data_IF_552395162492
#
_entry.id   IF_552395162492
#
_cell.length_a   1.000
_cell.length_b   1.000
_cell.length_c   1.000
_cell.angle_alpha   90.00
_cell.angle_beta   90.00
_cell.angle_gamma   90.00
#
_symmetry.space_group_name_H-M   'P 1'
#
loop_
_entity.id
_entity.type
_entity.pdbx_description
1 polymer ?
#
# COMPACT_ATOMS: atom_id res chain seq x y z
N UNK A 1 -18.49 -9.50 -15.34
CA UNK A 1 -17.33 -9.24 -15.32
C UNK A 1 -17.09 -9.39 -14.30
N UNK A 2 -15.91 -9.86 -13.57
CA UNK A 2 -15.51 -9.30 -12.05
C UNK A 2 -14.41 -8.90 -12.33
N UNK A 3 -14.28 -7.31 -11.79
CA UNK A 3 -13.58 -6.45 -12.24
C UNK A 3 -12.09 -7.13 -11.50
N UNK A 4 -11.55 -7.71 -12.32
CA UNK A 4 -9.73 -8.00 -11.88
C UNK A 4 -9.20 -7.25 -10.52
N UNK A 5 -8.90 -7.02 -9.63
CA UNK A 5 -8.23 -6.42 -8.77
C UNK A 5 -6.93 -6.27 -8.88
N UNK A 6 -6.29 -5.29 -9.64
CA UNK A 6 -4.97 -4.94 -9.88
C UNK A 6 -4.21 -4.50 -8.37
N UNK A 7 -3.71 -5.92 -8.27
CA UNK A 7 -2.71 -5.65 -6.99
C UNK A 7 -1.49 -4.70 -7.75
N UNK A 8 -1.90 -3.55 -7.36
CA UNK A 8 -0.90 -2.58 -7.93
C UNK A 8 0.49 -2.68 -7.19
N UNK A 9 1.74 -2.54 -8.01
CA UNK A 9 2.75 -2.90 -7.76
C UNK A 9 3.28 -1.68 -6.92
N UNK A 10 3.80 -1.69 -5.29
CA UNK A 10 4.25 -0.40 -4.78
C UNK A 10 4.70 0.82 -5.34
N UNK A 11 4.84 2.16 -5.19
CA UNK A 11 5.42 2.41 -5.76
C UNK A 11 5.92 4.30 -4.77
N UNK A 12 7.54 4.11 -4.53
CA UNK A 12 7.76 4.78 -3.81
C UNK A 12 7.34 6.06 -3.60
N UNK A 13 6.84 7.15 -2.67
CA UNK A 13 6.64 8.42 -3.00
C UNK A 13 4.71 8.13 -3.11
N UNK A 14 4.33 7.41 -3.57
CA UNK A 14 2.50 7.17 -4.32
C UNK A 14 1.88 7.04 -2.38
N UNK A 15 0.43 7.48 -2.72
CA UNK A 15 0.20 7.67 -1.39
C UNK A 15 -1.37 6.23 -1.46
N UNK A 16 -1.32 5.39 -0.74
CA UNK A 16 -2.16 4.79 -1.12
C UNK A 16 -3.58 4.58 0.29
N UNK A 17 -4.63 3.68 0.25
CA UNK A 17 -5.65 3.45 1.24
C UNK A 17 -5.71 1.63 1.08
N UNK A 18 -5.42 1.38 2.21
CA UNK A 18 -5.73 -0.14 2.62
C UNK A 18 -7.22 -0.13 2.70
N UNK A 19 -7.65 -1.52 2.83
CA UNK A 19 -9.28 -2.28 2.77
C UNK A 19 -9.95 -1.51 4.05
N UNK A 20 -9.16 -0.90 4.93
CA UNK A 20 -9.98 -0.40 6.06
C UNK A 20 -10.32 0.88 5.58
N UNK A 21 -9.48 1.68 4.65
CA UNK A 21 -9.78 2.94 4.23
C UNK A 21 -8.42 3.79 4.99
N UNK A 22 -7.84 3.26 5.69
CA UNK A 22 -6.35 4.04 5.97
C UNK A 22 -5.26 4.58 4.82
N UNK A 23 -5.24 5.79 4.89
CA UNK A 23 -4.38 6.16 4.33
C UNK A 23 -2.74 6.59 4.57
N UNK A 24 -1.73 5.76 3.20
CA UNK A 24 -0.35 5.44 4.16
C UNK A 24 0.50 5.87 2.91
N UNK A 25 1.85 6.32 2.93
CA UNK A 25 2.98 6.54 1.69
C UNK A 25 3.74 5.70 1.96
N UNK A 26 4.43 5.25 0.88
CA UNK A 26 4.99 3.95 0.26
C UNK A 26 6.47 4.42 0.63
N UNK A 27 7.84 4.78 1.45
CA UNK A 27 8.74 4.59 1.54
C UNK A 27 9.63 4.10 0.88
N UNK A 28 9.39 3.02 0.80
CA UNK A 28 10.57 2.00 -0.12
C UNK A 28 9.84 0.63 -0.22
N UNK A 29 10.32 0.39 -2.09
CA UNK A 29 9.62 -0.60 -2.54
C UNK A 29 10.99 -1.11 -3.33
N UNK A 30 11.39 -2.68 -2.55
CA UNK A 30 12.42 -3.52 -3.31
C UNK A 30 12.04 -4.41 -2.64
N UNK A 31 12.66 -5.68 -1.71
CA UNK A 31 12.63 -7.16 -1.34
C UNK A 31 11.72 -7.19 0.11
N UNK A 32 11.30 -5.72 0.44
CA UNK A 32 10.58 -5.00 1.38
C UNK A 32 9.75 -3.94 1.23
N UNK A 33 8.38 -3.53 1.57
CA UNK A 33 7.99 -2.56 1.47
C UNK A 33 7.82 -1.97 2.61
N UNK A 34 8.49 -0.82 2.53
CA UNK A 34 8.07 0.34 4.52
C UNK A 34 6.88 1.65 3.90
N UNK A 35 5.93 1.54 4.72
CA UNK A 35 5.23 1.94 4.55
C UNK A 35 4.94 3.16 6.27
N UNK A 36 4.37 4.64 6.18
CA UNK A 36 4.20 5.34 6.74
C UNK A 36 2.78 5.41 6.96
N UNK A 37 1.84 5.29 7.81
CA UNK A 37 0.39 5.49 8.00
C UNK A 37 0.03 6.73 8.10
N UNK A 38 -0.56 7.37 7.64
CA UNK A 38 -1.48 9.02 8.09
C UNK A 38 -1.26 9.17 10.12
N UNK A 39 -1.39 7.81 10.58
CA UNK A 39 -1.32 8.44 11.91
C UNK A 39 0.19 7.69 12.93
N UNK A 40 1.48 8.27 11.87
CA UNK A 40 2.72 7.90 12.49
C UNK A 40 3.04 6.69 12.39
N UNK A 41 1.91 5.38 12.16
CA UNK A 41 2.49 4.27 12.34
C UNK A 41 3.68 3.38 11.41
N UNK A 42 4.80 2.95 11.69
CA UNK A 42 5.38 2.72 10.29
C UNK A 42 5.40 1.10 10.33
N UNK A 43 5.48 0.39 8.99
CA UNK A 43 5.33 -1.52 8.84
C UNK A 43 6.45 -1.30 8.02
N UNK A 44 6.48 -2.50 8.00
CA UNK A 44 7.28 -3.11 7.14
C UNK A 44 6.92 -4.07 6.95
N UNK A 45 6.60 -4.60 5.42
CA UNK A 45 5.68 -5.35 4.96
C UNK A 45 6.36 -6.66 3.70
N UNK A 46 6.74 -8.13 3.85
CA UNK A 46 7.06 -8.63 2.78
C UNK A 46 5.95 -8.35 1.62
N UNK A 47 6.34 -8.85 0.42
CA UNK A 47 5.43 -8.84 -0.55
C UNK A 47 4.04 -9.17 -1.04
N UNK A 48 4.05 -10.42 0.22
CA UNK A 48 2.80 -11.35 -0.38
C UNK A 48 1.88 -10.13 0.93
N UNK A 49 2.59 -9.65 2.43
CA UNK A 49 1.78 -8.46 2.74
C UNK A 49 1.21 -7.38 2.52
N UNK A 50 2.17 -6.72 1.53
CA UNK A 50 1.68 -5.98 0.62
C UNK A 50 0.19 -6.12 0.21
N UNK A 51 0.38 -7.07 -0.52
CA UNK A 51 -1.29 -7.60 -1.57
C UNK A 51 -2.19 -8.15 -0.09
N UNK A 52 -2.00 -8.34 0.93
CA UNK A 52 -3.63 -7.99 1.78
C UNK A 52 -3.86 -6.77 2.36
N UNK A 53 -2.77 -5.57 1.96
CA UNK A 53 -3.35 -4.22 2.48
C UNK A 53 -4.52 -3.92 1.22
N UNK A 54 -4.75 -4.54 -0.24
CA UNK A 54 -5.28 -4.18 -1.01
C UNK A 54 -5.63 -2.92 -1.32
N UNK A 55 -4.75 -2.29 -1.65
CA UNK A 55 -3.90 -1.00 -1.63
C UNK A 55 -4.51 -0.72 -3.11
N UNK A 56 -5.22 0.87 -2.84
CA UNK A 56 -5.64 1.25 -3.99
C UNK A 56 -5.25 2.63 -3.52
N UNK A 57 -4.86 3.24 -5.13
CA UNK A 57 -4.32 4.62 -5.29
C UNK A 57 -4.81 5.98 -4.78
N UNK A 58 -4.80 6.68 -4.00
CA UNK A 58 -5.41 7.48 -3.27
C UNK A 58 -5.33 8.83 -4.45
N UNK A 59 -6.61 8.47 -5.27
CA UNK A 59 -6.80 9.58 -5.77
C UNK A 59 -7.23 10.64 -5.05
N UNK A 60 -6.92 12.05 -5.55
CA UNK A 60 -7.26 12.80 -3.95
C UNK A 60 -8.17 13.35 -4.31
#
# INVERSE_FOLDING_TARGET
MKPTQNTCCPTVGEIYRDFLNRSFIVLKAANVVLIEYADGQFKRLQPNEWSQLRPRSALF
#
